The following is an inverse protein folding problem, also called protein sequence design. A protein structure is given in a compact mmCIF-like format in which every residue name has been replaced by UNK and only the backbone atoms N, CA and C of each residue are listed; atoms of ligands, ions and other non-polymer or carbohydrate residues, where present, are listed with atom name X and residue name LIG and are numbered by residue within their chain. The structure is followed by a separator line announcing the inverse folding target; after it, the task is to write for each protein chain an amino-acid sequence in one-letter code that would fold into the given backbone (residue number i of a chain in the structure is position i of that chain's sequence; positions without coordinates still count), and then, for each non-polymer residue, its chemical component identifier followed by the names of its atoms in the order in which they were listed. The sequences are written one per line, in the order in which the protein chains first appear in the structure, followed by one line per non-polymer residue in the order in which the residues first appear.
data_IF_390702492889
#
_entry.id   IF_390702492889
#
_cell.length_a   1.000
_cell.length_b   1.000
_cell.length_c   1.000
_cell.angle_alpha   90.00
_cell.angle_beta   90.00
_cell.angle_gamma   90.00
#
_symmetry.space_group_name_H-M   'P 1'
#
loop_
_entity.id
_entity.type
_entity.pdbx_description
1 polymer ?
#
# COMPACT_ATOMS: atom_id res chain seq x y z
N UNK A 1 -1.95 14.44 17.77
CA UNK A 1 -3.59 13.65 17.46
C UNK A 1 -3.15 12.36 16.36
N UNK A 2 -2.18 12.38 16.02
CA UNK A 2 -1.83 10.92 15.97
C UNK A 2 -1.28 9.96 16.38
N UNK A 3 -1.09 9.54 17.31
CA UNK A 3 -0.71 8.69 18.72
C UNK A 3 -1.95 8.26 18.48
N UNK A 4 -3.29 8.24 19.38
CA UNK A 4 -4.36 7.94 19.83
C UNK A 4 -4.74 7.29 18.39
N UNK A 5 -4.41 7.37 17.62
CA UNK A 5 -5.41 6.62 16.41
C UNK A 5 -4.69 5.39 15.77
N UNK A 6 -3.37 5.50 16.01
CA UNK A 6 -2.44 4.38 15.36
C UNK A 6 -2.38 3.02 16.67
N UNK A 7 -2.39 3.15 17.91
CA UNK A 7 -3.28 2.66 18.99
C UNK A 7 -4.73 2.28 18.76
N UNK A 8 -5.83 2.75 18.42
CA UNK A 8 -6.92 2.50 17.86
C UNK A 8 -6.69 1.34 16.74
N UNK A 9 -6.20 1.44 15.74
CA UNK A 9 -5.86 0.76 14.69
C UNK A 9 -5.11 -0.62 15.47
N UNK A 10 -4.00 -0.67 16.08
CA UNK A 10 -3.52 -1.63 16.62
C UNK A 10 -4.53 -2.55 17.20
N UNK A 11 -5.08 -2.20 18.01
CA UNK A 11 -6.24 -2.77 18.86
C UNK A 11 -7.18 -3.40 18.42
N UNK A 12 -7.99 -2.63 16.67
CA UNK A 12 -8.79 -3.20 15.99
C UNK A 12 -8.47 -4.51 15.28
N UNK A 13 -7.11 -4.63 14.89
CA UNK A 13 -6.44 -5.90 14.07
C UNK A 13 -7.07 -7.07 15.41
N UNK A 14 -5.81 -6.45 16.04
CA UNK A 14 -6.31 -7.64 17.60
C UNK A 14 -7.14 -8.11 17.87
N UNK A 15 -8.45 -6.85 17.80
CA UNK A 15 -9.93 -7.88 18.01
C UNK A 15 -10.81 -8.25 16.92
N UNK A 16 -10.61 -7.63 15.46
CA UNK A 16 -10.79 -8.55 14.92
C UNK A 16 -10.20 -9.91 14.48
N UNK A 17 -9.02 -9.78 14.51
CA UNK A 17 -8.14 -11.62 14.86
C UNK A 17 -9.00 -12.46 15.82
N UNK A 18 -9.21 -11.72 16.97
CA UNK A 18 -10.00 -12.49 17.97
C UNK A 18 -11.30 -13.34 17.76
N UNK A 19 -11.75 -11.86 16.81
CA UNK A 19 -13.64 -12.22 15.70
C UNK A 19 -13.68 -13.38 15.25
N UNK A 20 -12.53 -13.28 14.14
CA UNK A 20 -12.14 -14.56 13.45
C UNK A 20 -11.94 -15.99 13.89
N UNK A 21 -11.12 -15.98 15.11
CA UNK A 21 -11.25 -17.10 15.81
C UNK A 21 -12.63 -17.92 16.43
N UNK A 22 -13.34 -16.42 16.65
CA UNK A 22 -14.52 -16.50 17.57
C UNK A 22 -15.52 -17.24 16.68
N UNK A 23 -15.56 -16.86 15.20
CA UNK A 23 -16.43 -17.29 13.94
C UNK A 23 -16.49 -18.37 13.40
N UNK A 24 -14.98 -18.75 13.81
CA UNK A 24 -14.69 -20.17 13.45
C UNK A 24 -14.83 -21.03 14.39
N UNK A 25 -15.03 -20.74 15.34
CA UNK A 25 -15.69 -21.53 16.72
C UNK A 25 -16.61 -22.05 16.63
N UNK A 26 -17.62 -20.70 16.51
CA UNK A 26 -19.16 -20.97 16.33
C UNK A 26 -19.46 -21.50 14.83
N UNK A 27 -18.84 -21.38 14.22
CA UNK A 27 -19.05 -22.29 12.94
C UNK A 27 -19.09 -24.09 13.05
N UNK A 28 -18.55 -24.44 13.82
CA UNK A 28 -17.69 -25.76 13.95
C UNK A 28 -18.79 -25.72 15.79
N UNK A 29 -19.62 -25.23 16.23
CA UNK A 29 -20.29 -25.39 17.29
C UNK A 29 -19.60 -25.81 18.32
N UNK A 30 -18.79 -25.10 18.74
CA UNK A 30 -17.85 -24.29 19.91
C UNK A 30 -18.33 -22.75 20.58
N UNK A 31 -19.23 -23.71 21.62
CA UNK A 31 -19.66 -22.25 22.55
C UNK A 31 -18.42 -21.37 23.05
N UNK A 32 -18.34 -20.24 22.90
CA UNK A 32 -16.85 -19.25 22.99
C UNK A 32 -17.01 -19.03 24.77
N UNK A 33 -18.02 -18.71 25.59
CA UNK A 33 -17.98 -18.46 26.41
C UNK A 33 -17.22 -19.37 27.62
N UNK A 34 -17.19 -20.36 27.21
CA UNK A 34 -16.53 -22.11 28.44
C UNK A 34 -15.05 -21.60 28.02
N UNK A 35 -14.69 -21.27 26.96
CA UNK A 35 -13.20 -21.23 26.39
C UNK A 35 -12.92 -19.69 25.82
N UNK A 36 -13.32 -18.96 26.01
CA UNK A 36 -12.55 -17.52 26.33
C UNK A 36 -10.93 -17.40 25.85
N UNK A 37 -10.88 -17.26 24.28
CA UNK A 37 -9.51 -17.98 23.96
C UNK A 37 -8.32 -17.40 24.69
N UNK A 38 -8.12 -17.54 25.53
CA UNK A 38 -6.59 -16.77 25.64
C UNK A 38 -5.77 -17.01 25.30
N UNK A 39 -4.63 -15.71 24.63
CA UNK A 39 -3.69 -15.72 24.20
C UNK A 39 -2.52 -16.79 24.68
N UNK A 40 -2.90 -17.17 25.44
CA UNK A 40 -1.86 -18.18 26.33
C UNK A 40 -2.66 -19.76 27.00
N UNK A 41 -3.59 -19.81 26.51
CA UNK A 41 -4.36 -21.13 26.81
C UNK A 41 -4.95 -21.77 25.80
N UNK A 42 -3.55 -22.89 25.52
CA UNK A 42 -3.85 -24.29 24.47
C UNK A 42 -3.93 -25.48 25.06
N UNK A 43 -4.13 -26.06 26.26
CA UNK A 43 -4.11 -27.57 26.89
C UNK A 43 -5.84 -27.81 27.13
N UNK A 44 -6.62 -28.02 25.90
CA UNK A 44 -8.04 -28.02 26.18
C UNK A 44 -9.02 -28.04 25.32
N UNK A 45 -8.78 -27.31 23.95
CA UNK A 45 -9.51 -27.90 22.77
C UNK A 45 -9.47 -29.12 22.53
N UNK A 46 -10.86 -29.77 23.21
CA UNK A 46 -11.22 -30.71 22.27
C UNK A 46 -11.24 -30.83 20.90
N UNK A 47 -11.21 -32.31 20.21
CA UNK A 47 -11.85 -32.14 18.38
C UNK A 47 -10.60 -32.29 17.61
N UNK A 48 -10.81 -32.47 16.50
CA UNK A 48 -9.94 -33.21 15.77
C UNK A 48 -8.70 -32.29 15.37
N UNK A 49 -7.62 -32.41 14.76
CA UNK A 49 -6.07 -32.06 14.82
C UNK A 49 -6.51 -30.79 13.62
N UNK A 50 -7.07 -30.98 12.50
CA UNK A 50 -7.96 -30.00 11.30
C UNK A 50 -8.54 -29.30 12.02
N UNK A 51 -9.83 -29.44 12.83
CA UNK A 51 -10.54 -27.86 13.47
C UNK A 51 -9.41 -27.31 14.49
N UNK A 52 -8.33 -27.82 15.11
CA UNK A 52 -7.78 -26.83 15.86
C UNK A 52 -6.06 -26.24 15.12
N UNK A 53 -5.99 -26.57 14.03
CA UNK A 53 -5.43 -25.51 13.28
C UNK A 53 -6.25 -24.86 12.48
N UNK A 54 -7.43 -24.59 12.03
CA UNK A 54 -8.15 -23.60 11.58
C UNK A 54 -8.46 -23.03 12.78
N UNK A 55 -8.88 -23.32 13.78
CA UNK A 55 -8.93 -22.27 14.85
C UNK A 55 -7.69 -21.40 15.16
N UNK A 56 -6.60 -22.19 15.41
CA UNK A 56 -5.73 -21.69 15.59
C UNK A 56 -4.85 -20.35 14.02
N UNK A 57 -5.14 -21.22 12.64
CA UNK A 57 -4.77 -19.85 11.79
C UNK A 57 -6.32 -18.82 11.82
N UNK A 58 -7.34 -18.79 12.22
CA UNK A 58 -8.31 -18.59 12.18
C UNK A 58 -8.19 -16.91 12.28
N UNK A 59 -7.00 -16.59 13.01
CA UNK A 59 -6.87 -15.11 14.12
C UNK A 59 -5.98 -14.45 13.06
N UNK A 60 -4.67 -14.93 12.32
CA UNK A 60 -3.90 -13.77 11.58
C UNK A 60 -4.48 -13.92 10.68
N UNK A 61 -5.41 -15.26 9.55
CA UNK A 61 -5.88 -14.88 8.32
C UNK A 61 -7.20 -13.68 8.48
N UNK A 62 -8.11 -14.17 9.66
CA UNK A 62 -8.49 -12.38 9.77
C UNK A 62 -7.66 -11.08 9.80
N UNK A 63 -6.88 -10.96 10.80
CA UNK A 63 -5.87 -9.95 11.06
C UNK A 63 -5.19 -9.56 9.58
N UNK A 64 -5.26 -10.29 8.33
CA UNK A 64 -4.44 -10.53 7.24
C UNK A 64 -5.48 -9.50 6.60
N UNK A 65 -6.70 -10.34 6.01
CA UNK A 65 -8.06 -9.51 5.51
C UNK A 65 -7.92 -8.46 5.74
N UNK A 66 -8.52 -7.96 7.31
CA UNK A 66 -8.73 -6.59 8.03
C UNK A 66 -7.09 -5.63 7.55
N UNK A 67 -6.11 -6.00 7.52
CA UNK A 67 -4.75 -4.71 7.02
C UNK A 67 -5.23 -4.81 5.49
N UNK A 68 -5.42 -5.85 4.74
CA UNK A 68 -5.50 -5.85 3.10
C UNK A 68 -6.58 -4.55 3.16
N UNK A 69 -7.85 -5.10 3.98
CA UNK A 69 -9.19 -4.29 3.30
C UNK A 69 -8.70 -2.34 3.55
N UNK A 70 -7.96 -2.41 4.88
CA UNK A 70 -7.67 -1.31 5.19
C UNK A 70 -6.41 -0.21 4.18
N UNK A 71 -5.81 -1.44 3.58
CA UNK A 71 -4.88 -0.94 2.51
C UNK A 71 -5.30 -0.78 1.38
N UNK A 72 -6.46 -1.48 0.96
CA UNK A 72 -7.44 -1.17 -0.42
C UNK A 72 -8.14 0.35 -0.18
N UNK A 73 -9.25 0.43 0.45
CA UNK A 73 -9.01 1.84 1.13
C UNK A 73 -8.11 2.74 1.07
N UNK A 74 -7.52 2.80 1.63
CA UNK A 74 -6.07 3.42 1.33
C UNK A 74 -5.76 3.72 -0.17
N UNK A 75 -4.74 3.10 -0.35
CA UNK A 75 -4.24 2.83 -2.06
C UNK A 75 -5.43 3.05 -3.25
N UNK A 76 -6.64 2.96 -3.42
CA UNK A 76 -7.86 3.64 -4.06
C UNK A 76 -8.16 4.91 -3.71
N UNK A 77 -8.07 5.57 -2.61
CA UNK A 77 -7.83 6.91 -2.43
C UNK A 77 -6.59 7.90 -2.63
N UNK A 78 -5.89 7.79 -1.71
CA UNK A 78 -4.35 8.26 -1.51
C UNK A 78 -3.73 7.40 -2.93
N UNK A 79 -3.96 6.53 -3.60
CA UNK A 79 -3.00 6.03 -4.50
C UNK A 79 -1.81 5.17 -3.96
N UNK A 80 -0.68 4.77 -4.81
CA UNK A 80 0.54 4.40 -4.54
C UNK A 80 1.61 4.27 -5.99
N UNK A 81 2.76 4.43 -4.94
CA UNK A 81 3.67 4.94 -5.99
C UNK A 81 4.22 3.27 -6.86
N UNK A 82 4.10 3.07 -8.21
CA UNK A 82 4.51 2.30 -8.68
C UNK A 82 5.78 2.84 -9.55
N UNK A 83 7.40 2.38 -9.66
CA UNK A 83 8.49 2.79 -10.06
C UNK A 83 8.57 3.07 -11.73
N UNK A 84 7.48 1.58 -12.32
CA UNK A 84 7.94 1.57 -13.62
C UNK A 84 6.50 2.75 -14.26
N UNK A 85 5.71 3.11 -13.65
CA UNK A 85 4.65 3.84 -14.23
C UNK A 85 4.25 5.41 -13.83
N UNK A 86 4.78 5.97 -14.22
CA UNK A 86 3.84 7.54 -13.86
C UNK A 86 3.17 8.56 -15.12
N UNK A 87 1.92 7.80 -15.18
CA UNK A 87 1.30 8.23 -16.13
C UNK A 87 0.12 9.50 -15.34
N UNK A 88 0.01 9.91 -14.62
CA UNK A 88 -0.74 10.22 -14.07
C UNK A 88 -0.44 11.66 -13.51
N UNK A 89 -0.86 12.89 -14.16
CA UNK A 89 -0.46 14.76 -13.97
C UNK A 89 -0.79 14.59 -12.34
N UNK A 90 0.70 15.08 -11.83
CA UNK A 90 0.64 15.87 -10.45
C UNK A 90 0.39 16.88 -10.29
N UNK A 91 0.96 17.65 -11.32
CA UNK A 91 1.12 19.44 -11.37
C UNK A 91 1.31 19.86 -12.84
N UNK A 92 0.33 21.13 -12.82
CA UNK A 92 0.71 21.74 -13.98
C UNK A 92 1.27 23.38 -13.29
N UNK A 93 1.97 23.71 -14.05
CA UNK A 93 2.73 24.74 -13.99
C UNK A 93 2.05 26.15 -14.91
N UNK A 94 1.69 27.26 -14.32
CA UNK A 94 0.86 28.16 -14.47
C UNK A 94 1.26 29.12 -15.99
N UNK A 95 2.76 28.88 -15.89
CA UNK A 95 3.09 29.56 -17.13
C UNK A 95 3.03 28.89 -18.34
N UNK A 96 2.67 27.36 -18.44
CA UNK A 96 2.02 26.77 -19.51
C UNK A 96 1.43 26.69 -20.24
N UNK A 97 0.39 26.26 -20.83
CA UNK A 97 -0.80 25.95 -21.63
C UNK A 97 -1.12 24.75 -21.26
N UNK A 98 -0.85 23.68 -20.38
CA UNK A 98 -1.28 22.77 -19.61
C UNK A 98 -2.16 23.53 -18.41
N UNK A 99 -1.76 24.04 -17.76
CA UNK A 99 -2.59 24.80 -16.46
C UNK A 99 -3.97 25.14 -16.85
N UNK A 100 -4.73 25.44 -17.62
CA UNK A 100 -5.88 25.25 -17.82
C UNK A 100 -7.07 24.15 -18.46
N UNK A 101 -6.17 23.32 -18.72
CA UNK A 101 -6.15 21.84 -19.85
C UNK A 101 -6.43 20.64 -19.17
N UNK A 102 -5.14 20.61 -18.29
CA UNK A 102 -5.24 19.67 -17.47
C UNK A 102 -5.34 19.92 -16.03
N UNK A 103 -5.88 19.07 -15.43
CA UNK A 103 -6.05 18.62 -14.15
C UNK A 103 -5.00 17.66 -13.46
N UNK A 104 -4.58 17.88 -12.10
CA UNK A 104 -4.30 16.72 -11.58
C UNK A 104 -5.15 15.51 -11.08
N UNK A 105 -4.41 14.33 -11.23
CA UNK A 105 -5.35 13.24 -11.12
C UNK A 105 -5.63 12.44 -12.72
N UNK A 106 -5.21 13.19 -13.69
CA UNK A 106 -5.65 12.68 -15.21
C UNK A 106 -4.73 11.58 -15.61
N UNK A 107 -5.05 10.42 -16.05
CA UNK A 107 -4.53 9.48 -16.49
C UNK A 107 -4.11 9.84 -18.32
N UNK A 108 -2.67 9.67 -18.30
CA UNK A 108 -2.49 9.89 -19.64
C UNK A 108 -2.21 8.57 -20.53
N UNK A 109 -2.89 8.20 -21.11
CA UNK A 109 -3.60 7.05 -21.93
C UNK A 109 -2.35 6.87 -23.20
N UNK A 110 -2.58 8.23 -24.04
CA UNK A 110 -1.57 8.37 -25.39
C UNK A 110 -0.61 9.96 -25.92
N UNK A 111 -0.37 10.00 -26.35
CA UNK A 111 0.64 11.06 -26.54
C UNK A 111 0.79 10.91 -27.79
N UNK A 112 -0.16 11.94 -28.93
CA UNK A 112 -0.05 12.31 -30.10
C UNK A 112 -1.11 10.69 -30.84
N UNK A 113 -1.56 9.66 -30.43
CA UNK A 113 -2.21 8.58 -30.94
C UNK A 113 -0.99 7.53 -30.69
N UNK A 114 0.15 7.65 -29.88
CA UNK A 114 0.63 6.20 -29.58
C UNK A 114 0.31 6.30 -28.23
N UNK A 115 0.10 5.02 -27.95
CA UNK A 115 0.18 4.58 -26.38
C UNK A 115 1.48 5.05 -25.30
N UNK A 116 1.16 5.38 -24.24
CA UNK A 116 2.25 6.44 -23.36
C UNK A 116 2.31 5.00 -22.53
N UNK A 117 3.45 4.92 -22.32
CA UNK A 117 3.85 3.68 -21.46
C UNK A 117 4.16 4.22 -19.89
N UNK A 118 4.50 5.53 -19.51
CA UNK A 118 4.73 5.73 -17.84
C UNK A 118 5.82 6.49 -17.95
N UNK A 119 6.78 6.96 -18.48
CA UNK A 119 7.77 8.38 -17.66
C UNK A 119 7.86 9.38 -18.15
N UNK A 120 8.72 10.30 -17.47
CA UNK A 120 8.78 11.81 -17.37
C UNK A 120 9.42 12.27 -18.78
N UNK A 121 10.89 10.96 -18.86
CA UNK A 121 11.56 10.50 -19.45
C UNK A 121 10.64 10.42 -20.91
N UNK A 122 10.13 9.20 -21.04
CA UNK A 122 8.97 9.31 -22.61
C UNK A 122 8.48 10.36 -22.90
N UNK A 123 7.69 11.05 -22.10
CA UNK A 123 6.66 12.18 -22.47
C UNK A 123 7.72 13.32 -22.89
N UNK A 124 8.18 13.47 -22.31
CA UNK A 124 9.84 14.54 -22.81
C UNK A 124 10.37 14.20 -24.26
N UNK A 125 10.79 13.53 -24.25
CA UNK A 125 11.29 13.00 -25.97
C UNK A 125 10.10 13.41 -26.83
N UNK A 126 9.13 12.87 -26.72
CA UNK A 126 7.71 12.59 -27.41
C UNK A 126 7.43 14.48 -27.52
N UNK A 127 7.77 15.12 -26.61
CA UNK A 127 7.00 16.81 -26.87
C UNK A 127 8.55 17.27 -27.52
N UNK A 128 9.96 17.05 -27.28
CA UNK A 128 10.73 17.34 -28.19
C UNK A 128 10.91 17.08 -29.34
N UNK A 129 10.43 15.38 -29.92
CA UNK A 129 10.38 15.23 -31.48
C UNK A 129 9.25 16.31 -31.86
N UNK A 130 8.22 16.97 -31.30
CA UNK A 130 6.98 17.98 -32.25
C UNK A 130 7.94 19.36 -32.20
N UNK A 131 8.99 18.96 -31.70
CA UNK A 131 9.46 20.74 -32.04
C UNK A 131 8.87 22.13 -31.97
N UNK A 132 8.14 22.11 -31.17
CA UNK A 132 7.12 23.54 -30.63
C UNK A 132 5.81 22.95 -31.79
N UNK A 133 5.57 21.92 -32.30
CA UNK A 133 3.75 21.37 -32.67
C UNK A 133 3.50 21.26 -31.47
N UNK A 134 2.11 21.35 -31.62
CA UNK A 134 0.98 21.04 -30.55
C UNK A 134 0.93 19.51 -30.12
N UNK A 135 0.78 18.92 -29.17
CA UNK A 135 0.94 18.15 -28.64
C UNK A 135 -0.66 17.30 -28.38
N UNK A 136 -1.31 16.46 -28.84
CA UNK A 136 -2.25 16.02 -28.63
C UNK A 136 -2.32 14.48 -27.11
N UNK A 137 -2.72 14.86 -26.08
CA UNK A 137 -2.89 14.02 -25.15
C UNK A 137 -4.61 13.49 -25.09
N UNK A 138 -4.59 12.18 -25.21
CA UNK A 138 -5.70 11.39 -24.54
C UNK A 138 -5.62 11.07 -23.28
N UNK A 139 -6.33 11.63 -22.47
CA UNK A 139 -6.11 11.60 -20.90
C UNK A 139 -7.83 10.81 -20.97
N UNK A 140 -7.78 9.96 -19.40
CA UNK A 140 -8.99 9.83 -18.52
C UNK A 140 -9.15 10.27 -16.81
N UNK A 141 -10.54 11.19 -17.67
CA UNK A 141 -10.77 11.63 -16.44
C UNK A 141 -11.95 11.51 -15.69
N UNK A 142 -12.36 11.20 -15.13
CA UNK A 142 -13.42 10.51 -14.55
C UNK A 142 -13.95 9.60 -14.76
N UNK A 143 -13.25 8.55 -15.57
CA UNK A 143 -13.61 7.19 -16.02
C UNK A 143 -13.75 7.66 -17.70
N UNK A 144 -13.99 8.74 -17.85
CA UNK A 144 -14.40 9.20 -19.80
C UNK A 144 -12.78 9.51 -19.99
N UNK A 145 -12.78 9.33 -21.79
CA UNK A 145 -11.93 9.58 -22.41
C UNK A 145 -12.05 10.91 -22.53
N UNK A 146 -11.04 12.03 -23.15
CA UNK A 146 -11.02 13.15 -23.19
C UNK A 146 -9.36 13.19 -23.86
N UNK A 147 -9.56 13.84 -25.42
CA UNK A 147 -8.69 14.68 -26.27
C UNK A 147 -7.90 16.00 -25.83
N UNK A 148 -7.12 16.33 -25.50
CA UNK A 148 -6.39 17.83 -24.60
C UNK A 148 -5.59 17.94 -25.86
N UNK A 149 -5.59 19.07 -26.60
CA UNK A 149 -4.28 19.58 -27.12
C UNK A 149 -3.89 20.80 -27.19
N UNK A 150 -2.56 20.18 -26.36
CA UNK A 150 -1.39 21.29 -25.79
C UNK A 150 -0.30 21.82 -26.25
N UNK A 151 -0.38 23.24 -26.21
CA UNK A 151 0.92 23.77 -26.88
C UNK A 151 2.31 23.80 -26.11
N UNK A 152 3.46 23.11 -26.71
CA UNK A 152 4.71 23.48 -25.86
C UNK A 152 5.01 25.01 -25.87
N UNK A 153 5.56 24.80 -24.38
CA UNK A 153 6.49 26.11 -25.04
C UNK A 153 8.10 25.99 -24.73
N UNK A 154 8.69 26.97 -25.30
CA UNK A 154 10.47 26.37 -24.69
C UNK A 154 10.79 27.02 -23.25
N UNK A 155 11.03 26.25 -22.81
CA UNK A 155 11.98 26.24 -21.44
C UNK A 155 13.15 27.30 -21.30
N UNK A 156 13.60 27.39 -20.38
CA UNK A 156 15.14 28.63 -20.53
C UNK A 156 16.20 27.73 -20.32
N UNK A 157 16.46 26.23 -20.25
CA UNK A 157 17.06 25.55 -20.86
C UNK A 157 16.49 24.70 -22.56
N UNK A 158 16.18 25.34 -23.15
CA UNK A 158 16.11 25.55 -24.71
C UNK A 158 15.55 24.27 -25.32
N UNK A 159 14.92 23.54 -24.42
CA UNK A 159 13.73 22.37 -24.11
C UNK A 159 12.19 22.69 -24.48
N UNK A 160 11.86 21.94 -25.36
CA UNK A 160 10.14 22.02 -24.93
C UNK A 160 9.15 21.44 -24.52
N UNK A 161 8.59 21.96 -23.08
CA UNK A 161 8.17 21.54 -22.15
C UNK A 161 6.57 22.21 -21.97
N UNK A 162 5.45 20.80 -21.98
CA UNK A 162 4.40 21.30 -21.29
C UNK A 162 3.96 21.71 -19.93
N UNK A 163 4.99 21.76 -19.36
CA UNK A 163 4.78 21.86 -17.97
C UNK A 163 3.94 21.76 -17.04
N UNK A 164 3.98 20.25 -16.71
CA UNK A 164 3.21 19.28 -16.49
C UNK A 164 4.37 18.21 -15.46
N UNK A 165 4.27 17.85 -14.38
CA UNK A 165 4.60 17.05 -13.49
C UNK A 165 4.09 15.50 -13.41
N UNK A 166 4.49 13.92 -13.52
CA UNK A 166 4.06 13.13 -13.14
C UNK A 166 4.01 12.69 -12.15
N UNK A 167 2.99 12.46 -11.65
CA UNK A 167 2.62 11.37 -10.31
C UNK A 167 2.85 10.28 -10.48
N UNK A 168 3.55 9.37 -9.85
CA UNK A 168 4.32 7.63 -10.56
C UNK A 168 2.64 7.35 -9.62
N UNK A 169 2.08 7.62 -8.72
CA UNK A 169 0.75 6.75 -8.03
C UNK A 169 0.06 6.10 -9.03
N UNK A 170 -0.78 5.61 -8.74
CA UNK A 170 -1.45 4.65 -9.38
C UNK A 170 -2.70 4.54 -8.53
N UNK A 171 -3.79 5.52 -8.91
CA UNK A 171 -5.29 5.23 -8.39
C UNK A 171 -6.70 4.01 -8.72
N UNK A 172 -5.96 2.87 -9.64
CA UNK A 172 -6.95 1.73 -10.27
C UNK A 172 -7.38 1.04 -9.32
N UNK A 173 -8.64 0.94 -9.30
CA UNK A 173 -9.09 -0.15 -8.49
C UNK A 173 -8.89 -1.33 -8.39
N UNK A 174 -8.76 -2.05 -9.37
CA UNK A 174 -7.95 -3.47 -9.56
C UNK A 174 -6.24 -3.62 -9.09
N UNK A 175 -6.01 -2.47 -9.57
CA UNK A 175 -4.19 -2.21 -9.45
C UNK A 175 -4.03 -2.20 -7.51
N UNK A 176 -5.08 -1.45 -6.86
CA UNK A 176 -4.64 -0.69 -5.61
C UNK A 176 -5.31 -2.73 -4.80
N UNK A 177 -6.48 -2.99 -5.23
CA UNK A 177 -6.62 -4.30 -4.87
C UNK A 177 -5.66 -5.56 -5.02
N UNK A 178 -4.99 -5.67 -6.13
CA UNK A 178 -3.76 -6.33 -5.84
C UNK A 178 -2.84 -5.66 -5.15
N UNK A 179 -2.26 -4.96 -4.69
CA UNK A 179 -1.27 -4.13 -4.04
C UNK A 179 -1.99 -4.32 -2.46
N UNK A 180 -3.17 -4.08 -2.51
CA UNK A 180 -3.64 -3.99 -0.81
C UNK A 180 -3.41 -5.91 -0.34
N UNK A 181 -3.53 -6.72 -1.36
CA UNK A 181 -3.61 -8.17 -0.88
C UNK A 181 -1.73 -8.26 -0.99
N UNK A 182 -1.18 -8.07 -1.67
CA UNK A 182 0.18 -8.24 -1.61
C UNK A 182 0.97 -7.33 -0.56
N UNK A 183 0.63 -5.87 0.05
CA UNK A 183 0.97 -5.19 1.11
C UNK A 183 1.14 -5.99 1.79
N UNK A 184 0.70 -6.53 2.97
CA UNK A 184 1.09 -7.25 4.26
C UNK A 184 2.54 -8.33 4.17
N UNK A 185 2.76 -8.78 3.12
CA UNK A 185 3.48 -9.46 2.51
C UNK A 185 4.90 -8.83 2.33
N UNK A 186 4.82 -8.15 1.00
CA UNK A 186 5.85 -7.13 1.03
C UNK A 186 6.44 -6.01 2.09
N UNK A 187 5.79 -5.80 3.18
CA UNK A 187 5.95 -5.45 4.04
C UNK A 187 6.75 -5.80 5.02
N UNK A 188 6.03 -7.20 5.13
CA UNK A 188 7.05 -8.38 6.47
C UNK A 188 8.50 -8.73 5.40
N UNK A 189 8.51 -8.74 4.47
CA UNK A 189 9.75 -9.35 3.86
C UNK A 189 10.72 -8.51 3.48
N UNK A 190 10.21 -6.61 3.59
CA UNK A 190 10.90 -5.63 4.05
C UNK A 190 11.97 -5.28 5.36
N UNK A 191 10.75 -5.54 6.32
CA UNK A 191 11.11 -5.39 7.91
C UNK A 191 11.97 -6.57 8.07
N UNK A 192 11.72 -8.12 7.60
CA UNK A 192 12.99 -9.06 7.84
C UNK A 192 14.70 -8.91 7.08
N UNK A 193 14.38 -8.22 6.02
CA UNK A 193 15.49 -7.99 4.86
C UNK A 193 16.26 -6.64 5.98
N UNK A 194 15.36 -5.57 6.14
CA UNK A 194 15.71 -5.07 6.85
C UNK A 194 16.73 -5.39 8.53
N UNK A 195 16.01 -5.94 9.10
CA UNK A 195 16.55 -6.89 10.32
C UNK A 195 17.84 -7.61 10.13
N UNK A 196 17.89 -8.12 8.85
CA UNK A 196 19.37 -9.28 8.41
C UNK A 196 20.27 -8.07 8.01
N UNK A 197 19.94 -6.90 7.14
CA UNK A 197 20.96 -5.86 7.02
C UNK A 197 21.40 -5.23 8.16
N UNK A 198 20.70 -5.04 9.28
CA UNK A 198 21.12 -4.59 10.34
C UNK A 198 22.53 -5.63 10.95
N UNK A 199 22.20 -6.65 11.15
CA UNK A 199 22.96 -7.72 11.85
C UNK A 199 23.85 -8.23 11.12
N UNK A 200 24.16 -7.88 9.53
CA UNK A 200 25.19 -7.85 9.05
C UNK A 200 25.76 -6.75 8.63
N UNK A 201 25.65 -5.65 9.00
CA UNK A 201 26.62 -4.58 9.40
C UNK A 201 26.89 -4.07 8.17
N UNK A 202 26.27 -4.18 6.98
CA UNK A 202 26.13 -3.40 5.73
C UNK A 202 25.42 -2.10 6.07
N UNK A 203 26.43 -1.78 5.73
CA UNK A 203 26.60 0.14 5.96
C UNK A 203 26.47 -0.14 4.10
N UNK A 204 25.32 -0.03 3.83
CA UNK A 204 25.11 0.52 2.24
C UNK A 204 23.97 1.68 2.90
N UNK A 205 24.44 2.64 2.43
CA UNK A 205 23.95 4.29 3.31
C UNK A 205 22.45 4.40 2.99
N UNK A 206 21.63 2.82 2.44
CA UNK A 206 19.99 3.04 1.96
C UNK A 206 19.39 2.31 2.42
N UNK A 207 19.77 1.62 3.33
CA UNK A 207 19.17 0.35 3.85
C UNK A 207 17.82 0.36 5.21
N UNK A 208 18.96 1.40 6.08
CA UNK A 208 17.71 1.33 7.28
C UNK A 208 18.21 2.76 8.62
N UNK A 209 18.83 3.40 8.18
CA UNK A 209 19.75 4.51 9.02
C UNK A 209 18.97 5.47 9.53
N UNK A 210 19.14 6.29 10.58
CA UNK A 210 18.23 7.25 11.39
C UNK A 210 17.67 8.29 10.06
N UNK A 211 18.81 8.26 9.41
CA UNK A 211 18.57 9.28 8.00
C UNK A 211 16.91 9.12 7.23
N UNK A 212 16.98 7.98 6.61
CA UNK A 212 16.07 6.97 6.42
C UNK A 212 14.98 7.07 7.04
N UNK A 213 14.55 6.74 8.06
CA UNK A 213 13.71 7.03 9.07
C UNK A 213 13.19 8.07 9.34
N UNK A 214 13.92 9.14 9.79
CA UNK A 214 13.60 10.67 9.39
C UNK A 214 13.02 11.16 8.17
N UNK A 215 13.01 10.12 7.21
CA UNK A 215 13.05 10.49 5.52
C UNK A 215 11.47 9.86 5.04
N UNK A 216 11.61 8.92 5.80
CA UNK A 216 10.24 8.30 5.68
C UNK A 216 8.99 9.58 6.69
N UNK A 217 9.15 8.97 7.83
CA UNK A 217 8.65 10.57 8.82
C UNK A 217 8.50 11.53 8.07
N UNK A 218 9.06 12.23 7.70
CA UNK A 218 9.17 13.71 6.44
C UNK A 218 7.98 13.75 5.59
N UNK A 219 8.44 12.63 4.77
CA UNK A 219 7.71 12.04 3.65
C UNK A 219 6.18 12.38 4.04
N UNK A 220 5.86 11.26 5.43
CA UNK A 220 4.49 11.28 5.78
C UNK A 220 3.66 12.42 6.39
N UNK A 221 4.75 13.32 7.17
CA UNK A 221 4.68 14.41 7.39
C UNK A 221 4.16 15.57 6.28
N UNK A 222 4.15 15.83 5.02
CA UNK A 222 3.92 16.38 3.94
C UNK A 222 2.92 16.22 3.79
N UNK A 223 2.50 15.07 3.34
CA UNK A 223 1.07 14.55 3.32
C UNK A 223 -0.20 14.74 4.15
N UNK A 224 -1.23 14.86 3.67
CA UNK A 224 -2.74 14.62 4.44
C UNK A 224 -2.57 14.30 5.54
N UNK A 225 -3.12 14.86 6.67
CA UNK A 225 -3.14 14.54 8.44
C UNK A 225 -3.70 12.80 8.13
N UNK A 226 -4.66 12.70 7.36
CA UNK A 226 -5.45 11.48 6.84
C UNK A 226 -4.55 10.52 6.52
N UNK A 227 -3.51 10.97 5.32
CA UNK A 227 -2.74 10.26 4.69
C UNK A 227 -1.96 9.37 5.26
N UNK A 228 -0.94 9.96 6.48
CA UNK A 228 -0.17 9.93 7.21
C UNK A 228 -0.64 8.90 8.13
N UNK A 229 -1.66 8.91 8.94
CA UNK A 229 -2.50 8.04 9.72
C UNK A 229 -2.80 6.77 9.34
N UNK A 230 -3.38 6.89 8.05
CA UNK A 230 -4.28 5.31 7.83
C UNK A 230 -2.49 4.58 7.28
N UNK A 231 -1.34 5.35 6.59
CA UNK A 231 -0.41 4.65 6.40
C UNK A 231 0.38 3.79 7.79
N UNK A 232 0.40 4.58 8.80
CA UNK A 232 0.93 4.31 10.50
C UNK A 232 0.22 3.09 10.53
N UNK A 233 -1.29 3.48 10.74
CA UNK A 233 -2.01 2.19 11.11
C UNK A 233 -2.00 1.32 10.39
N UNK A 234 -1.95 1.23 9.18
CA UNK A 234 -1.45 -0.20 8.22
C UNK A 234 -0.25 -0.48 8.48
N UNK A 235 0.51 0.21 8.88
CA UNK A 235 2.44 -0.34 9.63
C UNK A 235 2.16 -1.09 10.62
N UNK A 236 1.74 -0.43 11.59
CA UNK A 236 1.07 -0.93 13.11
C UNK A 236 0.08 -2.56 13.05
N UNK A 237 -0.77 -2.21 12.03
CA UNK A 237 -1.24 -3.22 11.98
C UNK A 237 -0.60 -4.44 11.28
N UNK A 238 0.52 -4.50 10.47
CA UNK A 238 1.43 -5.10 10.06
C UNK A 238 2.01 -5.75 11.03
N UNK A 239 2.60 -5.01 12.07
CA UNK A 239 2.80 -5.58 13.86
C UNK A 239 2.53 -6.69 14.42
N UNK A 240 1.18 -6.05 14.68
CA UNK A 240 -0.01 -6.71 14.84
C UNK A 240 -0.14 -8.50 14.25
N UNK A 241 -0.15 -8.41 13.13
CA UNK A 241 -0.36 -9.74 12.40
C UNK A 241 1.02 -10.36 12.58
N UNK A 242 2.14 -9.84 12.61
CA UNK A 242 3.45 -10.64 12.87
C UNK A 242 3.80 -11.16 14.80
N UNK A 243 2.86 -10.49 14.60
CA UNK A 243 3.15 -10.72 16.59
C UNK A 243 2.22 -12.06 17.20
N UNK A 244 0.73 -11.41 15.97
CA UNK A 244 -0.22 -12.73 16.45
C UNK A 244 0.01 -14.12 15.48
N UNK A 245 0.89 -13.68 14.34
CA UNK A 245 1.44 -15.08 13.75
C UNK A 245 2.76 -15.83 14.46
N UNK A 246 3.25 -14.89 15.30
CA UNK A 246 4.27 -15.73 15.34
C UNK A 246 4.06 -16.65 16.87
N UNK A 247 2.71 -15.85 17.47
CA UNK A 247 2.17 -16.58 18.98
C UNK A 247 1.38 -18.02 18.47
N UNK A 248 0.91 -17.55 17.38
CA UNK A 248 0.02 -18.94 16.47
C UNK A 248 1.07 -19.81 15.86
N UNK A 249 2.22 -19.63 15.13
CA UNK A 249 2.71 -20.68 15.21
C UNK A 249 3.41 -21.64 16.25
N UNK A 250 4.02 -20.77 17.06
CA UNK A 250 3.90 -21.84 18.30
C UNK A 250 3.20 -22.58 18.74
N UNK A 251 1.76 -22.32 18.83
CA UNK A 251 0.64 -23.13 19.20
C UNK A 251 0.63 -24.52 17.91
N UNK A 252 0.52 -23.82 16.74
CA UNK A 252 1.08 -25.28 15.75
C UNK A 252 2.09 -25.87 15.99
N UNK A 253 3.19 -25.42 16.47
CA UNK A 253 4.21 -26.13 16.84
C UNK A 253 4.29 -27.28 18.19
N UNK A 254 3.50 -26.68 19.05
CA UNK A 254 3.35 -27.44 20.56
C UNK A 254 2.05 -28.62 20.22
N UNK A 255 1.05 -28.17 19.50
CA UNK A 255 0.05 -28.83 18.89
C UNK A 255 0.31 -30.13 17.97
N UNK A 256 1.59 -30.42 17.17
CA UNK A 256 2.24 -30.61 16.62
C UNK A 256 3.49 -31.41 17.91
N UNK A 257 3.88 -31.05 18.75
CA UNK A 257 5.10 -31.94 19.19
C UNK A 257 4.15 -32.94 20.58
N UNK A 258 3.21 -32.21 20.87
CA UNK A 258 2.24 -33.03 22.07
C UNK A 258 0.92 -33.74 21.53
N UNK A 259 1.12 -33.94 20.00
CA UNK A 259 0.00 -35.08 19.57
C UNK A 259 0.12 -36.32 20.40
N UNK A 260 -1.12 -36.07 21.39
CA UNK A 260 -1.67 -37.31 21.96
C UNK A 260 -2.96 -37.94 21.32
#
# INVERSE_FOLDING_TARGET
MIIPIGLVALVAVVVIAELGRLLVAKLFGYPPERHAIPIMKLPGIRGTTGFRLTLILAGPVAAYLAISMLAFLHFRSAGFAVAASARTVGTTVETFDAVSKLQPGDVILEVDGNTFMGSAAELAAQVEARNGAAVALTVERDGAKQTVTIQPKKAPDGRWRLGVTLDPRVKSTSASLKRAIVYPIDTTIAIASGLVALFKGSEDDDAGGPVRIAAEFRSEMSTSAFESTTSIAMLLGVYALLALALFDLVRVLLLVLFRS
#
